data_IF_456367597186
#
_entry.id   IF_456367597186
#
_cell.length_a   1.000
_cell.length_b   1.000
_cell.length_c   1.000
_cell.angle_alpha   90.00
_cell.angle_beta   90.00
_cell.angle_gamma   90.00
#
_symmetry.space_group_name_H-M   'P 1'
#
loop_
_entity.id
_entity.type
_entity.pdbx_description
1 polymer ?
#
# COMPACT_ATOMS: atom_id res chain seq x y z
N UNK A 1 18.08 -6.65 -21.25
CA UNK A 1 18.24 -5.56 -22.77
C UNK A 1 16.86 -6.48 -23.00
N UNK A 2 16.14 -5.24 -23.70
CA UNK A 2 14.61 -5.49 -24.32
C UNK A 2 15.33 -4.02 -25.58
N UNK A 3 14.43 -4.34 -26.86
CA UNK A 3 14.36 -4.29 -27.73
C UNK A 3 13.01 -4.06 -28.19
N UNK A 4 12.83 -2.82 -28.65
CA UNK A 4 11.23 -2.60 -29.29
C UNK A 4 11.06 -1.80 -30.32
N UNK A 5 10.54 -2.31 -31.58
CA UNK A 5 10.06 -1.64 -32.71
C UNK A 5 8.69 -1.05 -32.74
N UNK A 6 7.92 -0.02 -32.52
CA UNK A 6 6.63 0.12 -32.38
C UNK A 6 6.79 0.87 -32.98
N UNK A 7 5.23 0.89 -34.07
CA UNK A 7 4.34 1.48 -34.88
C UNK A 7 3.29 2.38 -33.92
N UNK A 8 3.50 3.70 -33.30
CA UNK A 8 2.22 4.37 -32.69
C UNK A 8 0.98 4.65 -33.77
N UNK A 9 0.25 4.60 -32.79
CA UNK A 9 -1.23 5.06 -33.39
C UNK A 9 -1.31 6.48 -34.59
N UNK A 10 -0.45 7.33 -34.86
CA UNK A 10 0.02 8.27 -35.56
C UNK A 10 0.88 7.78 -36.64
N UNK A 11 0.86 6.23 -37.27
CA UNK A 11 1.80 6.31 -37.85
C UNK A 11 3.26 5.77 -37.73
N UNK A 12 3.84 6.82 -36.91
CA UNK A 12 5.10 7.25 -36.35
C UNK A 12 6.37 5.67 -36.01
N UNK A 13 6.98 5.46 -36.35
CA UNK A 13 8.08 4.34 -35.83
C UNK A 13 8.55 4.88 -35.47
N UNK A 14 9.12 3.75 -34.20
CA UNK A 14 9.92 4.28 -33.01
C UNK A 14 10.71 3.33 -32.62
N UNK A 15 12.45 3.03 -32.63
CA UNK A 15 12.67 2.38 -32.46
C UNK A 15 13.53 3.00 -30.38
N UNK A 16 13.45 1.52 -30.13
CA UNK A 16 13.69 1.74 -28.46
C UNK A 16 14.31 0.54 -27.86
N UNK A 17 14.93 1.33 -26.73
CA UNK A 17 15.77 -0.07 -26.24
C UNK A 17 15.81 0.48 -24.74
N UNK A 18 15.38 -0.89 -23.76
CA UNK A 18 15.87 -0.68 -22.07
C UNK A 18 16.50 -2.01 -21.83
N UNK A 19 17.25 -1.19 -20.60
CA UNK A 19 17.97 -2.06 -20.20
C UNK A 19 17.67 -1.63 -18.40
N UNK A 20 17.59 -3.45 -17.99
CA UNK A 20 17.82 -3.28 -16.13
C UNK A 20 18.54 -3.84 -15.91
N UNK A 21 18.71 -3.31 -14.75
CA UNK A 21 19.89 -3.93 -13.52
C UNK A 21 18.44 -4.52 -12.18
N UNK A 22 19.23 -5.37 -11.86
CA UNK A 22 18.61 -5.62 -10.67
C UNK A 22 19.71 -6.61 -9.55
N UNK A 23 19.76 -5.95 -8.63
CA UNK A 23 21.11 -6.20 -7.39
C UNK A 23 20.07 -6.97 -5.86
N UNK A 24 20.01 -8.03 -5.57
CA UNK A 24 20.07 -8.61 -4.56
C UNK A 24 20.71 -8.91 -3.73
N UNK A 25 21.22 -8.84 -2.07
CA UNK A 25 22.36 -9.46 -1.62
C UNK A 25 21.14 -9.13 -0.24
N UNK A 26 21.37 -10.12 0.74
CA UNK A 26 21.37 -10.94 1.98
C UNK A 26 22.54 -10.52 2.67
N UNK A 27 22.35 -9.70 3.42
CA UNK A 27 23.97 -9.77 4.88
C UNK A 27 23.42 -10.24 6.24
N UNK A 28 23.34 -11.42 6.52
CA UNK A 28 22.78 -12.06 7.83
C UNK A 28 23.53 -11.77 9.03
N UNK A 29 24.96 -11.16 8.59
CA UNK A 29 25.93 -11.24 9.89
C UNK A 29 25.11 -9.89 10.47
N UNK A 30 24.88 -8.62 9.46
CA UNK A 30 24.68 -6.97 10.27
C UNK A 30 23.02 -6.96 10.34
N UNK A 31 22.10 -8.17 9.98
CA UNK A 31 20.64 -8.31 9.96
C UNK A 31 20.07 -7.69 9.04
N UNK A 32 21.39 -7.15 7.86
CA UNK A 32 20.75 -6.43 6.63
C UNK A 32 20.42 -6.99 5.66
N UNK A 33 18.92 -7.07 4.89
CA UNK A 33 18.78 -7.88 3.49
C UNK A 33 18.14 -6.87 2.56
N UNK A 34 18.97 -6.36 1.83
CA UNK A 34 18.16 -5.78 0.92
C UNK A 34 18.14 -6.54 -0.73
N UNK A 35 16.44 -6.45 -0.66
CA UNK A 35 15.68 -7.64 -1.21
C UNK A 35 15.78 -7.30 -2.70
N UNK A 36 15.92 -5.75 -3.14
CA UNK A 36 15.69 -5.74 -4.62
C UNK A 36 16.53 -3.94 -4.90
N UNK A 37 17.39 -3.76 -5.59
CA UNK A 37 17.87 -2.57 -5.99
C UNK A 37 17.86 -2.70 -6.99
N UNK A 38 16.69 -2.33 -8.33
CA UNK A 38 16.81 -1.77 -9.33
C UNK A 38 16.34 -0.61 -9.90
N UNK A 39 17.49 -0.68 -10.97
CA UNK A 39 17.43 0.67 -12.08
C UNK A 39 17.07 0.34 -13.62
N UNK A 40 16.15 1.12 -13.82
CA UNK A 40 15.66 0.58 -15.39
C UNK A 40 15.64 1.70 -16.16
N UNK A 41 16.33 1.62 -16.96
CA UNK A 41 16.56 2.82 -18.30
C UNK A 41 16.02 2.63 -19.22
N UNK A 42 15.27 3.36 -20.26
CA UNK A 42 14.79 2.96 -21.26
C UNK A 42 15.20 4.71 -22.23
N UNK A 43 15.20 4.31 -23.33
CA UNK A 43 15.48 5.51 -24.65
C UNK A 43 13.87 5.79 -25.10
N UNK A 44 13.99 6.78 -25.56
CA UNK A 44 12.71 7.94 -26.11
C UNK A 44 11.82 6.96 -27.13
N UNK A 45 12.95 6.18 -27.72
CA UNK A 45 11.07 5.22 -28.32
C UNK A 45 11.35 3.98 -28.00
N UNK A 46 11.50 3.84 -26.79
CA UNK A 46 11.07 2.64 -26.08
C UNK A 46 9.55 2.72 -25.76
N UNK A 47 8.56 1.64 -26.21
CA UNK A 47 7.24 1.81 -25.62
C UNK A 47 6.87 0.05 -25.51
N UNK A 48 6.32 0.26 -24.25
CA UNK A 48 5.66 -1.11 -23.78
C UNK A 48 4.69 -1.70 -25.25
N UNK A 49 4.18 -3.26 -25.07
CA UNK A 49 2.98 -3.59 -25.89
C UNK A 49 1.74 -2.75 -25.17
N UNK A 50 1.66 -2.79 -24.46
CA UNK A 50 0.40 -1.88 -23.57
C UNK A 50 0.19 -0.07 -24.00
N UNK A 51 1.19 0.20 -24.15
CA UNK A 51 1.25 1.53 -24.45
C UNK A 51 1.02 1.56 -26.07
N UNK A 52 1.09 0.55 -27.41
CA UNK A 52 0.97 0.43 -28.43
C UNK A 52 -0.58 -0.09 -28.61
N UNK A 53 -1.10 -0.56 -27.77
CA UNK A 53 -3.04 -0.73 -27.44
C UNK A 53 -3.71 0.44 -27.47
N UNK A 54 -2.99 1.49 -26.97
CA UNK A 54 -3.90 2.37 -26.96
C UNK A 54 -4.31 3.22 -28.41
N UNK A 55 -5.91 3.70 -28.46
CA UNK A 55 -6.31 4.13 -29.91
C UNK A 55 -6.32 5.78 -30.31
N UNK A 56 -5.70 6.13 -28.93
CA UNK A 56 -5.41 7.95 -29.06
C UNK A 56 -3.66 8.07 -28.67
N UNK A 57 -3.26 9.31 -29.22
CA UNK A 57 -1.56 9.49 -28.75
C UNK A 57 -1.91 10.14 -27.15
N UNK A 58 -2.99 10.73 -27.19
CA UNK A 58 -3.08 11.21 -25.78
C UNK A 58 -4.50 11.01 -25.27
N UNK A 59 -5.02 10.74 -24.28
CA UNK A 59 -6.88 10.45 -23.60
C UNK A 59 -6.66 10.14 -22.49
N UNK A 60 -8.24 10.34 -21.89
CA UNK A 60 -8.78 9.95 -20.87
C UNK A 60 -9.36 8.59 -21.25
N UNK A 61 -9.79 7.46 -20.27
CA UNK A 61 -10.33 6.96 -20.36
C UNK A 61 -11.75 6.68 -19.89
N UNK A 62 -12.91 6.48 -21.01
CA UNK A 62 -14.00 6.84 -20.85
C UNK A 62 -14.71 5.55 -20.80
N UNK A 63 -15.38 5.27 -18.98
CA UNK A 63 -16.15 4.22 -18.81
C UNK A 63 -17.42 4.80 -18.55
N UNK A 64 -18.35 4.43 -19.83
CA UNK A 64 -19.84 4.83 -20.08
C UNK A 64 -20.60 3.84 -20.05
N UNK A 65 -21.60 3.52 -19.52
CA UNK A 65 -22.71 2.40 -19.72
C UNK A 65 -23.91 2.64 -20.46
N UNK A 66 -23.83 3.92 -20.80
CA UNK A 66 -25.45 4.56 -21.26
C UNK A 66 -25.24 6.06 -22.35
N UNK A 67 -24.98 5.86 -23.58
CA UNK A 67 -25.39 6.65 -24.50
C UNK A 67 -25.28 8.47 -24.69
N UNK A 68 -24.93 9.05 -25.43
CA UNK A 68 -24.05 10.37 -25.52
C UNK A 68 -24.76 11.28 -24.41
N UNK A 69 -24.29 11.24 -23.47
CA UNK A 69 -24.36 12.48 -22.17
C UNK A 69 -22.82 13.09 -22.25
N UNK A 70 -22.89 14.94 -22.09
CA UNK A 70 -22.02 15.38 -21.63
C UNK A 70 -21.69 15.35 -20.23
N UNK A 71 -21.09 14.02 -19.98
CA UNK A 71 -20.54 14.11 -18.30
C UNK A 71 -19.37 15.20 -18.28
N UNK A 72 -18.80 15.74 -17.15
CA UNK A 72 -17.93 16.28 -16.92
C UNK A 72 -16.99 15.43 -16.46
N UNK A 73 -16.24 14.28 -16.51
CA UNK A 73 -15.27 13.19 -16.47
C UNK A 73 -15.13 13.34 -14.75
N UNK A 74 -15.62 12.35 -13.88
CA UNK A 74 -14.42 12.46 -12.98
C UNK A 74 -13.23 11.58 -13.74
N UNK A 75 -12.53 12.63 -13.35
CA UNK A 75 -11.05 12.40 -14.33
C UNK A 75 -10.02 11.09 -12.97
N UNK A 76 -9.92 10.14 -13.37
CA UNK A 76 -9.16 9.28 -12.51
C UNK A 76 -7.29 8.62 -13.45
N UNK A 77 -7.61 8.65 -14.37
CA UNK A 77 -6.22 8.18 -15.11
C UNK A 77 -5.86 8.74 -16.97
N UNK A 78 -5.25 9.54 -16.72
CA UNK A 78 -4.25 10.81 -17.73
C UNK A 78 -3.58 9.83 -18.41
N UNK A 79 -3.52 9.25 -19.78
CA UNK A 79 -2.63 8.05 -19.88
C UNK A 79 -2.21 9.41 -21.64
N UNK A 80 -0.85 9.87 -21.44
CA UNK A 80 0.28 10.40 -22.86
C UNK A 80 1.28 9.32 -23.11
N UNK A 81 1.28 9.29 -24.47
CA UNK A 81 2.21 8.24 -25.04
C UNK A 81 3.49 9.47 -25.60
N UNK A 82 3.02 10.46 -25.52
CA UNK A 82 4.19 11.82 -25.92
C UNK A 82 5.41 11.86 -24.36
N UNK A 83 4.82 11.26 -23.23
CA UNK A 83 5.57 11.18 -21.85
C UNK A 83 5.87 9.66 -21.60
N UNK A 84 7.08 9.08 -22.58
CA UNK A 84 7.02 7.70 -22.08
C UNK A 84 8.16 7.39 -20.80
N UNK A 85 8.02 6.21 -20.47
CA UNK A 85 9.14 6.13 -19.05
C UNK A 85 10.54 5.93 -19.40
N UNK A 86 11.30 7.48 -18.99
CA UNK A 86 12.45 6.98 -18.98
C UNK A 86 13.39 6.83 -18.12
N UNK A 87 13.33 6.72 -17.05
CA UNK A 87 13.98 6.23 -15.76
C UNK A 87 13.42 5.30 -14.62
N UNK A 88 13.57 4.03 -13.85
CA UNK A 88 13.12 3.86 -13.34
C UNK A 88 14.06 3.35 -12.38
N UNK A 89 14.14 3.64 -10.40
CA UNK A 89 15.08 3.41 -9.43
C UNK A 89 13.59 2.55 -8.52
N UNK A 90 14.18 1.51 -8.04
CA UNK A 90 13.31 0.80 -7.04
C UNK A 90 14.21 0.34 -6.46
N UNK A 91 14.09 0.72 -5.06
CA UNK A 91 14.45 0.15 -3.56
C UNK A 91 14.09 -0.85 -2.65
N UNK A 92 14.44 -1.94 -2.18
CA UNK A 92 13.56 -1.83 -1.12
C UNK A 92 14.62 -2.93 -0.13
N UNK A 93 14.85 -2.85 1.40
CA UNK A 93 15.74 -3.28 2.30
C UNK A 93 14.87 -3.03 3.34
N UNK A 94 15.44 -4.03 4.36
CA UNK A 94 14.90 -4.26 5.64
C UNK A 94 15.99 -4.80 6.48
N UNK A 95 16.12 -4.07 7.44
CA UNK A 95 17.19 -3.50 8.73
C UNK A 95 16.88 -4.91 9.99
N UNK A 96 17.53 -5.60 10.05
CA UNK A 96 17.16 -6.18 11.55
C UNK A 96 17.46 -5.32 12.44
N UNK A 97 17.09 -4.77 13.86
CA UNK A 97 17.89 -4.22 14.64
C UNK A 97 17.26 -5.05 15.70
N UNK A 98 18.62 -5.66 16.28
CA UNK A 98 18.60 -6.83 17.30
C UNK A 98 17.53 -7.86 16.89
N UNK A 99 17.16 -8.23 17.81
CA UNK A 99 16.14 -9.12 18.18
C UNK A 99 14.77 -8.50 18.17
N UNK A 100 14.57 -7.60 18.66
CA UNK A 100 12.97 -7.22 18.81
C UNK A 100 12.54 -6.21 17.47
N UNK A 101 13.28 -5.63 17.26
CA UNK A 101 13.21 -4.90 15.71
C UNK A 101 13.07 -4.83 14.32
N UNK A 102 12.71 -4.36 13.64
CA UNK A 102 12.76 -4.77 12.02
C UNK A 102 12.45 -3.29 11.63
N UNK A 103 13.25 -2.47 10.80
CA UNK A 103 13.00 -1.42 9.83
C UNK A 103 12.84 -2.12 8.49
N UNK A 104 11.82 -1.45 7.64
CA UNK A 104 11.61 -1.97 6.49
C UNK A 104 11.59 -0.52 5.59
N UNK A 105 12.39 -0.39 4.64
CA UNK A 105 12.85 1.06 3.80
C UNK A 105 12.30 0.17 2.09
N UNK A 106 11.61 0.94 1.57
CA UNK A 106 11.08 0.63 -0.02
C UNK A 106 10.81 1.95 -0.25
N UNK A 107 11.21 2.41 -1.75
CA UNK A 107 10.82 3.34 -2.50
C UNK A 107 11.05 2.96 -4.14
N UNK A 108 10.75 4.32 -4.54
CA UNK A 108 10.83 4.33 -6.16
C UNK A 108 10.52 5.86 -6.87
N UNK A 109 11.32 5.26 -7.67
CA UNK A 109 11.73 7.08 -8.28
C UNK A 109 11.53 6.72 -9.91
N UNK A 110 10.26 7.71 -10.71
CA UNK A 110 10.17 7.58 -11.94
C UNK A 110 10.10 8.46 -12.64
N UNK A 111 10.94 8.99 -13.65
CA UNK A 111 11.27 9.64 -14.81
C UNK A 111 10.49 9.89 -16.00
N UNK A 112 10.48 10.85 -16.60
CA UNK A 112 9.36 10.48 -17.94
C UNK A 112 10.14 11.24 -19.34
N UNK A 113 10.46 11.30 -20.88
CA UNK A 113 10.57 12.04 -21.39
C UNK A 113 10.06 12.88 -21.72
N UNK A 114 10.25 14.14 -22.07
CA UNK A 114 9.44 15.27 -22.79
C UNK A 114 9.23 16.11 -21.56
N UNK A 115 9.24 16.05 -20.05
CA UNK A 115 8.65 16.43 -18.92
C UNK A 115 9.44 16.34 -17.86
N UNK A 116 9.79 17.85 -17.06
CA UNK A 116 10.46 17.22 -15.48
C UNK A 116 9.73 16.90 -14.52
N UNK A 117 8.51 16.41 -14.54
CA UNK A 117 7.68 15.56 -13.49
C UNK A 117 7.72 14.20 -13.32
N UNK A 118 7.77 13.76 -12.47
CA UNK A 118 8.17 12.68 -10.97
C UNK A 118 7.31 12.07 -10.78
N UNK A 119 7.36 10.55 -10.40
CA UNK A 119 6.84 9.64 -10.30
C UNK A 119 7.44 9.62 -8.79
N UNK A 120 7.20 9.41 -7.36
CA UNK A 120 7.98 9.47 -6.28
C UNK A 120 7.17 8.71 -5.07
N UNK A 121 7.43 7.24 -5.14
CA UNK A 121 6.95 6.99 -4.08
C UNK A 121 8.13 5.90 -2.77
N UNK A 122 8.03 6.80 -1.83
CA UNK A 122 8.66 6.44 -0.75
C UNK A 122 7.44 5.70 0.73
N UNK A 123 8.25 4.78 1.04
CA UNK A 123 7.86 4.19 2.86
C UNK A 123 9.00 3.42 3.50
N UNK A 124 9.02 3.96 4.73
CA UNK A 124 9.67 3.64 5.49
C UNK A 124 9.20 3.23 6.90
N UNK A 125 8.92 2.08 7.52
CA UNK A 125 8.39 1.40 8.80
C UNK A 125 9.36 0.84 10.00
N UNK A 126 9.10 0.80 10.82
CA UNK A 126 9.94 0.38 12.00
C UNK A 126 8.71 -0.68 12.68
N UNK A 127 8.96 -1.59 12.75
CA UNK A 127 8.43 -2.91 13.46
C UNK A 127 8.85 -3.00 14.91
N UNK A 128 8.27 -2.86 16.07
CA UNK A 128 9.13 -3.30 17.40
C UNK A 128 8.03 -3.87 18.16
N UNK A 129 8.78 -5.69 18.13
CA UNK A 129 7.98 -6.46 19.00
C UNK A 129 8.99 -6.50 20.63
N UNK A 130 7.78 -5.66 21.31
CA UNK A 130 8.60 -5.91 23.10
C UNK A 130 7.85 -6.93 23.73
N UNK A 131 8.00 -8.20 24.31
CA UNK A 131 7.53 -8.91 24.90
C UNK A 131 5.90 -9.22 23.69
N UNK A 132 4.93 -9.61 24.15
CA UNK A 132 3.68 -9.08 23.03
C UNK A 132 3.21 -8.24 22.52
N UNK A 133 3.53 -7.22 22.86
CA UNK A 133 3.33 -5.98 22.52
C UNK A 133 4.13 -5.57 21.24
N UNK A 134 2.88 -5.39 19.88
CA UNK A 134 3.70 -4.58 18.86
C UNK A 134 3.64 -3.05 18.29
N UNK A 135 4.53 -3.01 17.79
CA UNK A 135 4.58 -1.50 17.66
C UNK A 135 4.79 -0.75 16.42
N UNK A 136 3.97 -0.50 15.41
CA UNK A 136 4.53 0.05 14.20
C UNK A 136 4.22 1.10 13.75
N UNK A 137 5.28 1.64 13.47
CA UNK A 137 5.67 2.85 12.91
C UNK A 137 5.63 3.16 11.06
N UNK A 138 5.06 3.92 10.86
CA UNK A 138 5.06 3.53 9.46
C UNK A 138 4.99 5.01 8.49
N UNK A 139 6.10 5.48 7.74
CA UNK A 139 5.81 6.78 6.86
C UNK A 139 5.50 6.53 5.53
N UNK A 140 4.83 6.89 4.71
CA UNK A 140 4.58 7.25 3.53
C UNK A 140 4.64 8.28 2.75
N UNK A 141 4.83 8.08 1.54
CA UNK A 141 4.82 9.05 0.52
C UNK A 141 4.57 9.06 -0.83
N UNK A 142 3.72 9.73 -1.10
CA UNK A 142 3.52 9.56 -2.72
C UNK A 142 3.17 11.04 -3.11
N UNK A 143 3.79 11.16 -4.53
CA UNK A 143 4.16 12.17 -5.88
C UNK A 143 3.65 11.71 -6.83
N UNK A 144 2.67 12.14 -7.65
CA UNK A 144 2.44 11.60 -8.89
C UNK A 144 2.47 13.05 -10.09
N UNK A 145 3.19 12.26 -10.75
CA UNK A 145 4.00 13.48 -12.07
C UNK A 145 2.45 13.69 -12.64
N UNK A 146 1.70 13.89 -12.46
CA UNK A 146 0.44 14.52 -13.21
C UNK A 146 -0.70 15.33 -12.18
N UNK A 147 -0.39 14.98 -11.09
CA UNK A 147 -0.95 16.05 -9.82
C UNK A 147 -0.05 16.06 -8.58
N UNK A 148 -0.23 18.11 -9.01
CA UNK A 148 0.32 18.63 -7.85
C UNK A 148 0.07 18.56 -6.57
N UNK A 149 0.79 18.32 -5.57
CA UNK A 149 0.48 18.35 -4.32
C UNK A 149 1.92 16.53 -4.06
N UNK A 150 1.69 16.18 -2.77
CA UNK A 150 2.48 15.57 -2.05
C UNK A 150 1.60 15.09 -1.19
N UNK A 151 1.17 14.29 -1.38
CA UNK A 151 0.43 12.77 -0.05
C UNK A 151 1.39 12.33 0.86
N UNK A 152 1.56 12.41 1.83
CA UNK A 152 2.18 12.12 3.00
C UNK A 152 1.28 11.24 4.16
N UNK A 153 1.75 9.97 4.88
CA UNK A 153 1.18 10.02 5.38
C UNK A 153 2.35 9.40 6.68
N UNK A 154 2.07 9.80 8.19
CA UNK A 154 3.06 8.96 9.19
C UNK A 154 1.64 8.41 10.03
N UNK A 155 1.75 7.03 10.27
CA UNK A 155 1.10 5.88 11.12
C UNK A 155 1.61 5.44 12.19
N UNK A 156 1.08 5.24 13.18
CA UNK A 156 1.58 4.72 14.52
C UNK A 156 0.87 3.61 14.50
N UNK A 157 0.87 2.85 15.00
CA UNK A 157 0.19 1.10 15.35
C UNK A 157 0.65 0.76 16.85
N UNK A 158 -0.06 0.43 17.38
CA UNK A 158 -0.22 -0.52 18.69
C UNK A 158 -0.47 -1.32 19.34
N UNK A 159 -0.49 -2.88 19.52
CA UNK A 159 -1.17 -3.74 19.51
C UNK A 159 -0.71 -4.62 20.91
N UNK A 160 -1.47 -4.97 21.64
CA UNK A 160 -1.29 -5.34 23.24
C UNK A 160 -2.48 -6.54 23.19
N UNK A 161 -2.01 -7.90 23.26
CA UNK A 161 -3.22 -8.99 23.49
C UNK A 161 -2.69 -8.87 25.00
N UNK A 162 -3.88 -8.94 25.15
CA UNK A 162 -3.95 -9.78 26.41
C UNK A 162 -4.06 -11.25 27.32
N UNK A 163 -3.47 -11.92 26.16
CA UNK A 163 -2.88 -13.61 26.58
C UNK A 163 -2.24 -13.40 27.69
N UNK A 164 -1.03 -12.72 27.34
CA UNK A 164 0.19 -13.32 28.67
C UNK A 164 0.04 -12.14 29.49
N UNK A 165 -1.38 -11.59 29.42
CA UNK A 165 -1.63 -10.40 30.83
C UNK A 165 -2.20 -10.80 32.06
N UNK A 166 -2.73 -12.08 31.51
CA UNK A 166 -3.34 -13.46 32.41
C UNK A 166 -2.34 -14.39 32.83
N UNK A 167 -2.20 -15.20 33.78
CA UNK A 167 -2.31 -16.58 33.95
C UNK A 167 -2.56 -17.20 32.64
N UNK A 168 -1.78 -17.86 32.25
CA UNK A 168 -1.94 -19.02 31.30
C UNK A 168 -2.74 -20.01 32.13
N UNK A 169 -3.34 -19.94 32.58
CA UNK A 169 -4.12 -21.54 33.06
C UNK A 169 -5.50 -20.69 33.51
N UNK A 170 -5.82 -19.13 32.82
CA UNK A 170 -6.85 -18.63 33.41
C UNK A 170 -8.19 -18.47 32.02
N UNK A 171 -9.28 -18.99 32.39
CA UNK A 171 -10.35 -19.72 31.90
C UNK A 171 -11.35 -18.50 31.20
N UNK A 172 -10.78 -17.31 31.44
CA UNK A 172 -11.43 -15.71 31.23
C UNK A 172 -10.98 -15.68 29.65
N UNK A 173 -12.57 -15.05 28.78
CA UNK A 173 -12.57 -14.99 27.31
C UNK A 173 -11.18 -14.03 27.41
N UNK A 174 -11.13 -13.09 28.21
CA UNK A 174 -10.09 -12.01 27.72
C UNK A 174 -8.58 -11.92 27.57
N UNK A 175 -8.31 -13.55 27.75
CA UNK A 175 -6.98 -13.90 27.12
C UNK A 175 -7.19 -14.37 25.49
N UNK A 176 -8.31 -13.94 25.25
CA UNK A 176 -8.86 -14.03 23.23
C UNK A 176 -9.06 -12.73 22.70
N UNK A 177 -8.56 -12.01 23.40
CA UNK A 177 -8.58 -10.59 23.08
C UNK A 177 -7.27 -9.81 23.62
N UNK A 178 -7.34 -8.70 22.60
CA UNK A 178 -6.68 -8.18 22.06
C UNK A 178 -6.83 -6.13 21.58
N UNK A 179 -5.99 -5.40 22.45
CA UNK A 179 -6.03 -4.07 21.98
C UNK A 179 -5.36 -3.52 21.12
N UNK A 180 -6.36 -2.42 20.23
CA UNK A 180 -5.06 -1.89 19.15
C UNK A 180 -5.83 -0.64 19.17
N UNK A 181 -4.41 0.46 19.31
CA UNK A 181 -4.67 1.53 18.97
C UNK A 181 -3.97 1.66 17.67
N UNK A 182 -4.54 2.81 16.66
CA UNK A 182 -3.47 3.09 15.64
C UNK A 182 -4.23 4.88 15.32
N UNK A 183 -2.88 5.61 15.08
CA UNK A 183 -3.17 7.23 14.98
C UNK A 183 -2.27 6.98 13.37
N UNK A 184 -3.19 7.89 12.31
CA UNK A 184 -2.46 8.30 11.49
C UNK A 184 -2.70 9.96 11.07
N UNK A 185 -1.98 10.49 10.39
CA UNK A 185 -1.65 11.70 10.21
C UNK A 185 -0.72 11.74 8.57
N UNK A 186 -1.59 12.82 8.11
CA UNK A 186 -1.34 13.82 6.73
C UNK A 186 -0.46 14.28 6.62
N UNK A 187 0.19 14.74 7.84
CA UNK A 187 1.37 15.92 7.68
C UNK A 187 0.67 17.33 7.17
N UNK A 188 -0.65 17.11 6.43
CA UNK A 188 -1.34 18.43 6.14
C UNK A 188 -2.61 19.02 7.04
N UNK A 189 -2.53 18.53 8.46
CA UNK A 189 -3.52 18.96 8.96
C UNK A 189 -4.47 17.54 9.16
N UNK A 190 -5.04 16.57 8.44
CA UNK A 190 -5.85 15.55 8.81
C UNK A 190 -4.96 14.68 9.85
N UNK A 191 -5.72 13.95 10.92
CA UNK A 191 -5.33 13.45 11.99
C UNK A 191 -6.62 12.37 12.53
N UNK A 192 -6.47 11.24 12.34
CA UNK A 192 -7.50 9.83 12.44
C UNK A 192 -7.07 8.90 14.06
N UNK A 193 -7.56 9.08 14.96
CA UNK A 193 -7.13 7.97 15.77
C UNK A 193 -8.38 7.17 15.91
N UNK A 194 -7.87 6.11 16.11
CA UNK A 194 -8.84 4.87 16.21
C UNK A 194 -7.55 3.72 17.49
N UNK A 195 -9.05 3.83 18.34
CA UNK A 195 -9.07 2.45 19.28
C UNK A 195 -10.13 1.90 19.45
N UNK A 196 -9.62 0.28 19.84
CA UNK A 196 -10.29 -0.80 19.57
C UNK A 196 -10.19 -2.04 20.29
N UNK A 197 -10.79 -2.82 20.57
CA UNK A 197 -10.77 -4.08 21.04
C UNK A 197 -11.19 -5.52 20.26
N UNK A 198 -10.34 -6.33 20.24
CA UNK A 198 -10.71 -7.31 19.29
C UNK A 198 -10.19 -8.70 19.69
N UNK A 199 -11.06 -10.03 19.62
CA UNK A 199 -11.19 -10.94 19.89
C UNK A 199 -11.52 -12.31 19.42
N UNK A 200 -11.61 -13.10 20.19
CA UNK A 200 -12.56 -14.32 19.34
C UNK A 200 -13.47 -14.97 21.38
N UNK A 201 -14.61 -15.15 20.97
CA UNK A 201 -15.78 -15.74 21.94
C UNK A 201 -15.98 -16.93 21.36
N UNK A 202 -16.97 -18.01 22.52
CA UNK A 202 -17.63 -19.50 22.72
C UNK A 202 -16.25 -20.00 22.94
N UNK A 203 -16.58 -21.31 23.78
CA UNK A 203 -15.67 -22.29 23.64
C UNK A 203 -14.38 -22.84 22.33
N UNK A 204 -15.17 -22.97 21.25
CA UNK A 204 -14.83 -23.12 20.35
C UNK A 204 -13.67 -21.86 19.33
N UNK A 205 -13.88 -20.85 20.17
CA UNK A 205 -12.83 -19.74 19.29
C UNK A 205 -13.57 -19.25 17.73
N UNK A 206 -14.95 -19.58 17.24
CA UNK A 206 -15.36 -19.54 16.43
C UNK A 206 -15.92 -18.41 15.94
N UNK A 207 -16.63 -17.23 17.30
CA UNK A 207 -16.82 -16.46 16.86
C UNK A 207 -16.13 -15.12 17.02
N UNK A 208 -15.94 -14.27 16.25
CA UNK A 208 -14.96 -12.99 16.34
C UNK A 208 -15.36 -11.78 16.60
N UNK A 209 -15.19 -10.93 17.59
CA UNK A 209 -15.64 -9.80 17.35
C UNK A 209 -14.33 -8.87 17.28
N UNK A 210 -15.36 -7.16 16.67
CA UNK A 210 -14.17 -6.28 17.02
C UNK A 210 -15.25 -5.61 17.33
N UNK A 211 -14.32 -4.50 18.42
CA UNK A 211 -15.16 -2.99 18.37
C UNK A 211 -13.98 -1.82 18.51
N UNK A 212 -14.58 -1.14 17.45
CA UNK A 212 -13.46 -0.08 17.39
C UNK A 212 -13.91 1.76 17.19
N UNK A 213 -13.45 2.39 18.01
CA UNK A 213 -14.10 3.88 18.21
C UNK A 213 -13.24 4.96 18.01
N UNK A 214 -13.09 5.75 17.37
CA UNK A 214 -12.24 6.75 16.44
C UNK A 214 -12.97 7.89 16.58
N UNK A 215 -11.97 8.91 16.26
CA UNK A 215 -11.68 10.19 16.02
C UNK A 215 -11.57 10.49 14.76
N UNK A 216 -11.76 11.33 14.22
CA UNK A 216 -11.06 11.57 12.52
C UNK A 216 -11.24 13.51 12.53
N UNK A 217 -10.45 14.67 12.44
CA UNK A 217 -10.51 16.11 12.14
C UNK A 217 -9.56 16.32 11.90
N UNK A 218 -9.54 17.48 11.22
CA UNK A 218 -8.78 18.22 10.39
C UNK A 218 -8.14 18.30 8.88
N UNK A 219 -8.02 19.02 7.95
CA UNK A 219 -7.97 19.49 7.03
C UNK A 219 -8.43 20.26 6.35
N UNK A 220 -8.37 20.80 4.93
CA UNK A 220 -8.91 22.32 4.16
C UNK A 220 -11.07 21.95 4.50
N UNK A 221 -11.36 22.41 5.37
CA UNK A 221 -12.87 22.88 5.11
C UNK A 221 -13.09 21.52 7.20
N UNK A 222 -12.95 23.16 8.10
CA UNK A 222 -13.12 22.29 9.63
C UNK A 222 -14.72 21.63 10.02
N UNK A 223 -14.10 19.95 10.03
CA UNK A 223 -15.13 19.16 9.88
C UNK A 223 -14.86 17.60 10.37
N UNK A 224 -14.76 17.75 11.61
CA UNK A 224 -14.76 16.46 12.76
C UNK A 224 -15.54 15.28 12.60
N UNK A 225 -15.23 14.35 12.12
CA UNK A 225 -16.37 13.14 12.03
C UNK A 225 -15.88 12.06 13.17
N UNK A 226 -16.73 11.90 14.28
CA UNK A 226 -16.06 10.93 14.80
C UNK A 226 -16.96 9.52 14.02
N UNK A 227 -15.91 8.42 13.78
CA UNK A 227 -16.29 7.36 13.28
C UNK A 227 -16.36 5.99 14.39
N UNK A 228 -17.72 5.44 14.90
CA UNK A 228 -17.83 4.53 15.37
C UNK A 228 -17.84 3.57 14.28
N UNK A 229 -16.84 2.58 14.45
CA UNK A 229 -17.35 1.60 13.70
C UNK A 229 -17.84 -0.09 14.91
N UNK A 230 -19.02 -0.26 14.49
CA UNK A 230 -19.63 -0.88 15.88
C UNK A 230 -19.60 -2.26 15.63
N UNK A 231 -19.75 -2.55 16.37
CA UNK A 231 -19.52 -4.82 16.84
C UNK A 231 -19.68 -5.36 15.85
N UNK A 232 -18.56 -5.97 14.69
CA UNK A 232 -18.96 -6.84 13.67
C UNK A 232 -19.03 -8.27 14.33
N UNK A 233 -19.54 -8.84 14.58
CA UNK A 233 -19.85 -9.89 14.70
C UNK A 233 -19.82 -11.16 13.76
N UNK A 234 -18.40 -12.13 13.31
CA UNK A 234 -18.14 -13.07 12.02
C UNK A 234 -18.24 -14.38 13.01
N UNK A 235 -18.98 -15.14 12.41
CA UNK A 235 -19.05 -16.53 12.87
C UNK A 235 -18.78 -17.34 11.98
N UNK A 236 -17.46 -18.37 11.95
CA UNK A 236 -17.29 -19.04 11.22
C UNK A 236 -18.04 -20.56 10.87
N UNK A 237 -18.67 -20.29 9.79
CA UNK A 237 -19.16 -22.18 9.81
C UNK A 237 -18.46 -23.10 9.62
N UNK A 238 -17.65 -24.06 9.76
CA UNK A 238 -16.69 -25.07 9.75
C UNK A 238 -18.41 -25.55 8.39
N UNK A 239 -17.89 -25.86 7.26
CA UNK A 239 -18.85 -26.57 6.54
C UNK A 239 -18.47 -27.88 7.00
N UNK A 240 -19.47 -28.60 8.00
CA UNK A 240 -19.29 -29.78 8.03
C UNK A 240 -19.77 -31.06 6.54
N UNK A 241 -18.92 -31.30 6.09
CA UNK A 241 -19.09 -32.61 4.99
C UNK A 241 -19.21 -33.76 5.43
N UNK A 242 -20.28 -34.11 5.40
CA UNK A 242 -21.48 -35.66 6.50
C UNK A 242 -20.81 -36.08 5.29
N UNK A 243 -19.70 -37.50 5.50
CA UNK A 243 -19.80 -38.59 5.08
C UNK A 243 -21.00 -38.83 4.83
N UNK A 244 -21.39 -39.36 3.71
CA UNK A 244 -22.45 -40.65 3.37
C UNK A 244 -21.61 -41.39 2.39
N UNK A 245 -20.89 -42.62 3.53
CA UNK A 245 -20.90 -44.18 2.93
C UNK A 245 -22.09 -45.10 3.42
N UNK A 246 -22.63 -46.01 2.19
CA UNK A 246 -22.00 -47.07 2.23
C UNK A 246 -21.34 -46.81 0.43
#
# INVERSE_FOLDING_TARGET
MTQANSTLPDDSQHDGQSVRFLYNKSLNESGTNIQLVGYRYSTSGYFNFADTTYSRMNGYNIETQYGVIQVKPKFTDYYNLAYNKRGKLQLTVTQQLGRTSTLYLSGSHQTYWGTSNVDEQFQAGLNTAFEDINWTLSYSLTKNAWQKGRDQMLALNVNIPFSHWLRSDSKSQWRHASASYSMSHDLNGRMTNLAGVYGTLLEDNNLSYSVQTGYAGGGDGNSGSNRLRHAELSRWLRQCQYRLQP
#
